data_IF_463025060455
#
_entry.id   IF_463025060455
#
_cell.length_a   1.000
_cell.length_b   1.000
_cell.length_c   1.000
_cell.angle_alpha   90.00
_cell.angle_beta   90.00
_cell.angle_gamma   90.00
#
_symmetry.space_group_name_H-M   'P 1'
#
loop_
_entity.id
_entity.type
_entity.pdbx_description
1 polymer ?
#
# COMPACT_ATOMS: atom_id res chain seq x y z
N UNK A 1 19.42 4.12 -57.12
CA UNK A 1 19.28 3.24 -55.82
C UNK A 1 18.60 3.74 -55.05
N UNK A 2 17.22 2.59 -54.72
CA UNK A 2 16.74 3.57 -53.35
C UNK A 2 17.23 2.06 -52.03
N UNK A 3 17.28 2.96 -51.34
CA UNK A 3 18.08 2.26 -49.92
C UNK A 3 16.79 1.35 -49.41
N UNK A 4 16.48 -0.24 -49.16
CA UNK A 4 16.26 -1.07 -48.68
C UNK A 4 16.06 -0.82 -47.30
N UNK A 5 14.46 -0.35 -46.49
CA UNK A 5 15.18 -0.52 -45.00
C UNK A 5 14.97 -2.06 -44.66
N UNK A 6 15.58 -2.53 -44.11
CA UNK A 6 15.31 -4.33 -43.17
C UNK A 6 14.55 -3.88 -42.30
N UNK A 7 13.31 -4.49 -42.00
CA UNK A 7 12.14 -5.03 -41.36
C UNK A 7 13.05 -5.80 -40.44
N UNK A 8 13.46 -6.11 -39.50
CA UNK A 8 13.88 -6.87 -38.46
C UNK A 8 12.50 -7.77 -37.50
N UNK A 9 12.48 -8.69 -37.86
CA UNK A 9 11.19 -9.15 -37.26
C UNK A 9 11.05 -9.37 -36.09
N UNK A 10 10.05 -8.75 -35.49
CA UNK A 10 9.33 -9.37 -34.43
C UNK A 10 8.93 -8.31 -33.79
N UNK A 11 9.12 -7.11 -34.51
CA UNK A 11 9.00 -5.80 -33.44
C UNK A 11 7.57 -5.41 -33.97
N UNK A 12 6.09 -5.15 -33.18
CA UNK A 12 4.75 -4.59 -33.66
C UNK A 12 4.86 -2.92 -33.62
N UNK A 13 4.70 -2.55 -35.07
CA UNK A 13 5.21 -1.06 -34.85
C UNK A 13 3.62 -0.38 -34.06
N UNK A 14 3.87 0.10 -33.30
CA UNK A 14 2.92 0.60 -32.50
C UNK A 14 2.58 2.15 -32.96
N UNK A 15 2.18 2.43 -33.95
CA UNK A 15 1.33 3.32 -34.54
C UNK A 15 -0.16 3.61 -33.75
N UNK A 16 -0.11 3.82 -32.43
CA UNK A 16 -1.76 4.08 -31.85
C UNK A 16 -1.47 4.44 -30.43
N UNK A 17 -1.65 5.82 -30.43
CA UNK A 17 -2.29 6.52 -29.25
C UNK A 17 -3.01 5.59 -27.85
N UNK A 18 -3.74 4.96 -28.37
CA UNK A 18 -4.63 4.06 -27.46
C UNK A 18 -4.27 2.92 -26.47
N UNK A 19 -3.55 2.34 -27.44
CA UNK A 19 -2.39 1.20 -26.53
C UNK A 19 -1.44 2.17 -25.51
N UNK A 20 -0.47 2.49 -25.54
CA UNK A 20 0.13 3.82 -24.83
C UNK A 20 -0.30 3.87 -23.72
N UNK A 21 -1.82 4.38 -23.63
CA UNK A 21 -2.51 4.53 -22.84
C UNK A 21 -2.75 3.63 -21.66
N UNK A 22 -2.56 2.56 -22.04
CA UNK A 22 -3.51 1.15 -21.03
C UNK A 22 -1.74 0.63 -20.47
N UNK A 23 -0.60 1.55 -20.42
CA UNK A 23 0.64 1.16 -19.31
C UNK A 23 0.88 2.76 -18.95
N UNK A 24 0.28 2.96 -18.51
CA UNK A 24 0.49 4.51 -17.77
C UNK A 24 -0.01 4.03 -16.18
N UNK A 25 1.10 4.46 -15.43
CA UNK A 25 0.57 4.55 -14.01
C UNK A 25 -0.63 5.21 -13.29
N UNK A 26 -1.59 4.92 -13.28
CA UNK A 26 -2.75 5.36 -12.84
C UNK A 26 -2.74 6.80 -11.47
N UNK A 27 -2.81 7.74 -12.20
CA UNK A 27 -2.34 8.48 -10.76
C UNK A 27 -4.14 8.68 -9.96
N UNK A 28 -3.88 9.34 -8.88
CA UNK A 28 -4.70 9.29 -7.80
C UNK A 28 -6.03 10.65 -8.61
N UNK A 29 -5.31 11.33 -9.41
CA UNK A 29 -6.18 12.50 -10.30
C UNK A 29 -6.61 11.86 -11.27
N UNK A 30 -6.67 10.55 -11.78
CA UNK A 30 -7.16 9.90 -13.20
C UNK A 30 -8.76 9.93 -12.88
N UNK A 31 -9.93 9.87 -14.00
CA UNK A 31 -10.65 9.93 -13.91
C UNK A 31 -11.36 8.26 -13.01
N UNK A 32 -12.38 8.16 -12.56
CA UNK A 32 -13.53 7.06 -12.06
C UNK A 32 -13.50 6.11 -13.38
N UNK A 33 -12.69 4.65 -13.51
CA UNK A 33 -12.79 4.14 -14.56
C UNK A 33 -14.09 3.07 -14.25
N UNK A 34 -15.53 2.97 -15.13
CA UNK A 34 -16.47 2.56 -15.05
C UNK A 34 -16.20 1.12 -14.81
N UNK A 35 -16.79 -0.24 -14.24
CA UNK A 35 -16.17 -1.54 -15.10
C UNK A 35 -16.61 -1.75 -16.40
N UNK A 36 -16.08 -2.17 -17.28
CA UNK A 36 -16.30 -2.62 -18.70
C UNK A 36 -16.97 -3.95 -18.57
N UNK A 37 -18.56 -4.11 -18.93
CA UNK A 37 -19.26 -5.05 -18.53
C UNK A 37 -18.65 -6.05 -19.41
N UNK A 38 -18.26 -7.25 -19.69
CA UNK A 38 -17.83 -8.42 -20.99
C UNK A 38 -18.87 -8.57 -21.48
N UNK A 39 -19.27 -8.32 -22.98
CA UNK A 39 -20.44 -8.79 -23.32
C UNK A 39 -21.12 -10.27 -23.13
N UNK A 40 -20.40 -11.50 -22.72
CA UNK A 40 -20.60 -12.84 -21.59
C UNK A 40 -21.09 -12.80 -20.63
N UNK A 41 -20.76 -11.77 -19.26
CA UNK A 41 -21.16 -11.94 -17.98
C UNK A 41 -20.97 -12.78 -17.29
N UNK A 42 -19.48 -13.66 -17.64
CA UNK A 42 -19.22 -14.22 -16.57
C UNK A 42 -18.01 -13.43 -15.72
N UNK A 43 -18.43 -13.92 -14.50
CA UNK A 43 -17.27 -12.47 -13.05
C UNK A 43 -16.34 -13.59 -13.12
N UNK A 44 -16.24 -14.97 -13.13
CA UNK A 44 -14.69 -15.67 -12.40
C UNK A 44 -13.79 -15.90 -13.56
N UNK A 45 -12.79 -15.00 -13.31
CA UNK A 45 -11.35 -14.82 -13.53
C UNK A 45 -10.81 -15.47 -12.57
N UNK A 46 -10.15 -16.42 -12.40
CA UNK A 46 -9.33 -16.83 -11.24
C UNK A 46 -7.86 -16.55 -11.52
N UNK A 47 -7.33 -15.56 -10.21
CA UNK A 47 -6.11 -14.92 -10.37
C UNK A 47 -4.85 -16.13 -10.61
N UNK A 48 -5.49 -17.08 -10.25
CA UNK A 48 -4.37 -18.56 -10.05
C UNK A 48 -4.06 -19.36 -11.07
N UNK A 49 -5.35 -19.64 -11.53
CA UNK A 49 -5.61 -20.54 -12.79
C UNK A 49 -5.57 -20.13 -14.37
N UNK A 50 -5.07 -18.92 -14.32
CA UNK A 50 -5.05 -18.56 -15.81
C UNK A 50 -3.96 -18.08 -16.61
N UNK A 51 -3.79 -18.72 -17.83
CA UNK A 51 -2.50 -18.99 -18.38
C UNK A 51 -1.62 -17.16 -18.12
N UNK A 52 -0.88 -17.05 -18.44
CA UNK A 52 0.11 -15.69 -18.18
C UNK A 52 -0.10 -14.81 -19.53
N UNK A 53 -0.87 -15.19 -20.76
CA UNK A 53 -0.98 -14.76 -21.81
C UNK A 53 -2.26 -14.32 -22.29
N UNK A 54 -3.35 -14.39 -21.04
CA UNK A 54 -4.45 -13.63 -20.87
C UNK A 54 -4.30 -12.13 -20.74
N UNK A 55 -4.76 -11.10 -20.59
CA UNK A 55 -4.49 -9.91 -20.63
C UNK A 55 -5.29 -9.89 -18.77
N UNK A 56 -4.74 -10.30 -17.79
CA UNK A 56 -5.25 -10.17 -16.99
C UNK A 56 -5.83 -9.02 -16.12
N UNK A 57 -6.71 -8.04 -16.46
CA UNK A 57 -7.21 -6.55 -16.06
C UNK A 57 -7.20 -6.94 -14.56
N UNK A 58 -6.42 -7.08 -13.68
CA UNK A 58 -6.24 -6.67 -12.52
C UNK A 58 -6.72 -4.88 -12.22
N UNK A 59 -8.17 -5.03 -11.97
CA UNK A 59 -8.24 -3.69 -11.29
C UNK A 59 -7.69 -3.07 -9.84
N UNK A 60 -6.91 -2.60 -10.11
CA UNK A 60 -6.18 -2.28 -9.02
C UNK A 60 -6.67 -0.15 -9.53
N UNK A 61 -7.70 -0.28 -9.16
CA UNK A 61 -8.49 1.05 -9.54
C UNK A 61 -10.14 1.61 -9.25
N UNK A 62 -10.15 2.67 -8.12
CA UNK A 62 -11.13 3.26 -8.13
C UNK A 62 -12.44 2.51 -8.66
N UNK A 63 -12.94 1.74 -7.82
CA UNK A 63 -14.20 1.52 -7.87
C UNK A 63 -15.26 2.20 -6.95
N UNK A 64 -16.69 2.40 -7.21
CA UNK A 64 -17.26 3.75 -6.91
C UNK A 64 -17.51 3.16 -4.60
N UNK A 65 -17.64 1.91 -4.70
CA UNK A 65 -17.62 0.92 -3.40
C UNK A 65 -15.95 0.37 -3.25
N UNK A 66 -14.74 0.78 -3.76
CA UNK A 66 -13.55 0.44 -3.07
C UNK A 66 -13.37 0.72 -1.86
N UNK A 67 -12.39 0.17 -0.75
CA UNK A 67 -12.05 0.24 0.37
C UNK A 67 -11.48 1.64 0.18
N UNK A 68 -10.98 2.07 -0.64
CA UNK A 68 -9.84 3.38 -1.36
C UNK A 68 -10.78 4.79 -1.60
N UNK A 69 -11.65 4.30 -1.51
CA UNK A 69 -12.61 5.56 -2.45
C UNK A 69 -13.24 5.63 -1.27
N UNK A 70 -14.23 4.72 -0.15
CA UNK A 70 -14.93 5.10 1.38
C UNK A 70 -13.72 5.74 2.28
N UNK A 71 -12.75 5.63 1.78
CA UNK A 71 -11.60 6.37 2.82
C UNK A 71 -11.26 8.08 2.71
N UNK A 72 -11.33 7.88 0.88
CA UNK A 72 -10.69 8.82 0.28
C UNK A 72 -12.42 9.78 0.58
N UNK A 73 -13.52 9.63 0.34
CA UNK A 73 -14.87 10.51 0.71
C UNK A 73 -14.87 10.89 2.17
N UNK A 74 -14.04 10.02 3.47
CA UNK A 74 -14.13 10.27 4.58
C UNK A 74 -13.58 11.39 4.88
N UNK A 75 -11.78 11.36 4.59
CA UNK A 75 -11.03 12.38 4.57
C UNK A 75 -12.02 13.93 3.91
N UNK A 76 -11.98 13.62 2.67
CA UNK A 76 -12.66 14.90 1.83
C UNK A 76 -13.86 15.26 3.15
N UNK A 77 -14.67 14.70 3.51
CA UNK A 77 -15.54 15.38 4.19
C UNK A 77 -15.33 16.09 5.39
N UNK A 78 -14.08 15.83 5.86
CA UNK A 78 -13.38 16.53 7.35
C UNK A 78 -11.70 16.82 7.04
N UNK A 79 -11.63 18.02 6.16
CA UNK A 79 -10.56 18.25 5.45
C UNK A 79 -9.74 19.30 6.89
N UNK A 80 -10.35 20.11 7.46
CA UNK A 80 -9.63 19.92 8.96
C UNK A 80 -9.18 19.25 9.94
N UNK A 81 -9.41 17.77 10.13
CA UNK A 81 -8.74 17.07 10.28
C UNK A 81 -7.62 15.96 9.96
N UNK A 82 -6.79 16.92 9.95
CA UNK A 82 -5.44 16.61 9.63
C UNK A 82 -4.63 16.83 10.68
N UNK A 83 -4.16 16.04 11.98
CA UNK A 83 -4.07 16.15 13.17
C UNK A 83 -2.47 15.76 12.62
N UNK A 84 -1.14 16.65 13.43
CA UNK A 84 0.14 15.75 13.37
C UNK A 84 0.21 14.78 13.86
N UNK A 85 0.22 13.36 13.43
CA UNK A 85 0.77 11.95 14.29
C UNK A 85 2.18 12.11 14.61
N UNK A 86 2.27 11.70 15.70
CA UNK A 86 3.83 11.39 16.13
C UNK A 86 3.41 9.63 16.09
N UNK A 87 4.31 8.85 15.81
CA UNK A 87 4.51 7.40 15.68
C UNK A 87 5.46 7.23 16.61
N UNK A 88 5.82 6.01 17.59
CA UNK A 88 6.64 5.48 17.78
C UNK A 88 7.01 4.09 17.59
N UNK A 89 7.83 3.19 17.66
CA UNK A 89 7.87 1.72 17.50
C UNK A 89 8.54 1.34 18.53
N UNK A 90 7.77 -0.01 19.50
CA UNK A 90 8.93 -0.43 20.74
C UNK A 90 9.19 -1.76 20.30
N UNK A 91 10.67 -2.87 20.49
CA UNK A 91 10.22 -4.14 20.69
C UNK A 91 10.69 -4.35 21.88
N UNK A 92 10.29 -5.43 21.86
CA UNK A 92 10.13 -6.19 23.59
C UNK A 92 11.68 -6.88 23.44
N UNK A 93 12.46 -6.45 24.64
CA UNK A 93 13.57 -7.32 24.69
C UNK A 93 13.83 -7.46 25.92
N UNK A 94 14.47 -9.30 25.77
CA UNK A 94 15.07 -9.13 27.61
C UNK A 94 16.49 -8.90 28.01
N UNK A 95 16.47 -8.57 29.29
CA UNK A 95 17.48 -8.39 29.24
C UNK A 95 18.68 -8.86 30.13
N UNK A 96 18.33 -10.15 29.93
CA UNK A 96 19.59 -11.61 30.41
C UNK A 96 19.33 -11.44 31.78
N UNK A 97 18.32 -10.71 32.71
CA UNK A 97 18.61 -11.01 33.64
C UNK A 97 16.73 -11.60 34.68
N UNK A 98 16.40 -12.46 33.73
CA UNK A 98 14.66 -12.87 33.50
C UNK A 98 13.61 -11.77 32.68
N UNK A 99 14.17 -10.66 33.32
CA UNK A 99 13.08 -9.67 32.69
C UNK A 99 13.16 -8.90 31.41
N UNK A 100 11.42 -8.69 30.79
CA UNK A 100 11.79 -7.91 29.52
C UNK A 100 11.48 -6.52 29.56
N UNK A 101 11.81 -5.98 28.35
CA UNK A 101 11.85 -4.25 28.10
C UNK A 101 11.64 -4.04 27.54
N UNK A 102 10.60 -2.92 27.61
CA UNK A 102 10.00 -2.07 26.43
C UNK A 102 11.50 -1.41 25.55
N UNK A 103 12.02 -1.51 24.32
CA UNK A 103 12.63 -0.60 23.80
C UNK A 103 11.92 0.12 22.60
N UNK A 104 12.66 1.62 22.65
CA UNK A 104 12.26 2.15 21.66
C UNK A 104 13.26 1.69 20.16
N UNK A 105 12.63 1.38 19.00
CA UNK A 105 13.38 1.26 17.83
C UNK A 105 13.26 2.10 16.46
N UNK A 106 12.44 2.69 16.67
CA UNK A 106 12.06 4.09 15.60
C UNK A 106 11.03 4.74 16.24
N UNK A 107 11.13 6.05 15.56
CA UNK A 107 9.85 7.13 15.48
C UNK A 107 9.52 7.70 13.92
N UNK A 108 8.25 8.23 13.96
CA UNK A 108 7.80 8.66 12.82
C UNK A 108 7.32 10.34 13.32
N UNK A 109 7.71 11.57 12.62
CA UNK A 109 7.15 13.01 12.34
C UNK A 109 7.12 13.21 10.82
N UNK A 110 5.90 12.70 9.80
CA UNK A 110 6.69 12.80 8.26
C UNK A 110 7.85 11.98 7.77
N UNK A 111 8.99 12.07 8.64
CA UNK A 111 10.06 11.22 8.12
C UNK A 111 10.39 10.32 9.50
N UNK A 112 11.03 8.80 8.62
CA UNK A 112 11.67 7.72 10.26
C UNK A 112 13.06 8.59 10.26
N UNK A 113 13.03 8.34 11.91
CA UNK A 113 14.32 7.79 12.68
C UNK A 113 14.14 6.51 13.48
N UNK A 114 15.48 6.00 12.95
CA UNK A 114 15.69 4.69 13.52
C UNK A 114 16.73 5.11 14.66
N UNK A 115 16.02 3.85 16.46
CA UNK A 115 17.80 3.95 16.55
C UNK A 115 19.15 3.50 16.45
N UNK A 116 19.99 4.40 16.50
CA UNK A 116 21.46 3.91 16.52
C UNK A 116 22.27 3.71 17.28
N UNK A 117 23.16 2.78 17.44
CA UNK A 117 24.21 2.14 18.80
C UNK A 117 23.30 2.06 19.61
N UNK A 118 23.82 2.15 20.81
CA UNK A 118 23.66 1.70 22.48
C UNK A 118 21.86 2.17 22.63
N UNK A 119 21.16 2.24 21.88
CA UNK A 119 20.08 3.45 22.44
C UNK A 119 19.94 5.10 22.80
N UNK A 120 21.53 6.07 22.75
CA UNK A 120 21.86 6.61 22.85
C UNK A 120 21.71 7.73 21.27
N UNK A 121 21.53 7.40 20.29
CA UNK A 121 20.92 8.13 18.92
C UNK A 121 20.21 8.07 18.00
N UNK A 122 19.47 9.00 17.12
CA UNK A 122 18.81 8.34 16.23
C UNK A 122 19.44 8.60 15.07
N UNK A 123 19.31 8.13 13.98
CA UNK A 123 19.29 8.25 12.28
C UNK A 123 18.76 9.66 12.14
N UNK A 124 19.60 9.85 10.91
CA UNK A 124 18.85 11.32 10.04
C UNK A 124 17.21 11.00 9.67
N UNK A 125 16.60 12.12 9.68
CA UNK A 125 14.99 11.92 9.07
C UNK A 125 15.48 11.52 7.68
N UNK A 126 14.46 10.46 7.68
CA UNK A 126 14.45 9.78 5.92
C UNK A 126 13.17 9.71 5.93
N UNK A 127 12.91 9.32 4.48
CA UNK A 127 11.45 8.34 3.97
C UNK A 127 11.44 6.77 3.96
N UNK A 128 10.72 6.38 4.55
CA UNK A 128 10.55 4.65 4.93
C UNK A 128 10.68 4.44 3.78
N UNK A 129 11.08 2.79 3.53
CA UNK A 129 11.47 1.94 2.53
C UNK A 129 10.55 0.83 3.26
N UNK A 130 9.28 0.54 2.80
CA UNK A 130 8.67 -0.83 3.16
C UNK A 130 8.64 -1.67 2.86
N UNK A 131 8.89 -3.32 3.34
CA UNK A 131 9.37 -4.61 2.53
C UNK A 131 7.83 -4.52 2.24
N UNK A 132 7.52 -5.39 1.21
CA UNK A 132 6.30 -5.92 0.39
C UNK A 132 5.36 -7.05 1.80
N UNK A 133 6.56 -8.41 1.44
CA UNK A 133 6.11 -8.93 2.85
C UNK A 133 5.96 -8.33 4.45
N UNK A 134 5.95 -7.58 4.68
CA UNK A 134 5.69 -6.79 5.73
C UNK A 134 4.08 -6.00 5.62
N UNK A 135 3.87 -5.41 4.21
CA UNK A 135 2.51 -4.97 4.48
C UNK A 135 1.55 -6.03 4.34
N UNK A 136 1.95 -6.99 3.38
CA UNK A 136 1.10 -8.11 3.31
C UNK A 136 0.64 -8.95 4.89
N UNK A 137 2.01 -9.18 5.36
CA UNK A 137 1.32 -9.26 6.81
C UNK A 137 0.53 -8.43 7.56
N UNK A 138 1.18 -6.92 7.28
CA UNK A 138 0.18 -5.94 8.28
C UNK A 138 -1.64 -5.72 7.63
N UNK A 139 -1.66 -6.47 6.71
CA UNK A 139 -3.23 -5.85 6.03
C UNK A 139 -3.94 -7.47 6.51
N UNK A 140 -3.16 -8.74 6.78
CA UNK A 140 -3.70 -9.91 6.88
C UNK A 140 -4.09 -9.41 8.99
N UNK A 141 -3.19 -8.75 9.57
CA UNK A 141 -3.32 -8.60 11.09
C UNK A 141 -4.48 -7.63 10.67
N UNK A 142 -5.32 -6.75 9.99
CA UNK A 142 -5.75 -5.95 9.77
C UNK A 142 -7.74 -6.72 9.82
N UNK A 143 -7.28 -7.89 8.62
CA UNK A 143 -8.51 -8.79 8.64
C UNK A 143 -8.68 -9.82 9.04
N UNK A 144 -7.80 -9.92 10.56
CA UNK A 144 -8.03 -10.89 11.08
C UNK A 144 -7.91 -10.82 12.47
N UNK A 145 -6.93 -9.80 13.24
CA UNK A 145 -6.62 -8.94 14.65
C UNK A 145 -8.06 -8.95 15.21
N UNK A 146 -7.73 -8.45 16.41
CA UNK A 146 -8.72 -7.57 17.11
C UNK A 146 -8.94 -5.78 16.62
N UNK A 147 -9.92 -5.48 16.67
CA UNK A 147 -9.99 -4.17 15.93
C UNK A 147 -10.95 -3.34 17.21
N UNK A 148 -10.36 -2.82 18.40
CA UNK A 148 -11.34 -2.30 19.42
C UNK A 148 -11.14 -0.65 18.95
N UNK A 149 -12.64 -0.10 18.20
CA UNK A 149 -12.59 1.56 18.12
C UNK A 149 -13.35 2.66 19.12
N UNK A 150 -13.02 3.71 19.03
CA UNK A 150 -13.75 4.59 20.46
C UNK A 150 -13.64 4.07 22.00
N UNK A 151 -12.50 3.80 21.90
CA UNK A 151 -12.36 3.33 23.63
C UNK A 151 -12.47 4.00 24.21
N UNK A 152 -13.24 3.96 25.63
CA UNK A 152 -13.19 5.12 26.52
C UNK A 152 -12.11 4.97 27.87
N UNK A 153 -11.55 4.07 27.62
CA UNK A 153 -10.04 3.58 28.60
C UNK A 153 -9.04 4.37 28.29
N UNK A 154 -8.46 5.00 29.38
CA UNK A 154 -7.52 5.48 29.40
C UNK A 154 -6.38 5.04 30.43
N UNK A 155 -5.69 4.54 30.22
CA UNK A 155 -4.12 4.28 30.57
C UNK A 155 -4.02 2.64 29.90
N UNK A 156 -2.73 2.38 30.18
CA UNK A 156 -1.76 0.92 29.94
C UNK A 156 -2.91 -0.34 30.21
N UNK A 157 -2.94 0.39 31.56
CA UNK A 157 -3.31 -1.20 32.05
C UNK A 157 -4.63 -1.52 32.02
N UNK A 158 -5.79 -0.56 31.47
CA UNK A 158 -7.12 -0.42 31.35
C UNK A 158 -7.29 -1.18 29.85
N UNK A 159 -6.15 -0.56 29.15
CA UNK A 159 -6.41 -1.27 27.65
C UNK A 159 -6.00 -2.65 27.81
N UNK A 160 -4.73 -2.95 28.05
CA UNK A 160 -3.88 -4.54 28.47
C UNK A 160 -4.23 -5.32 29.07
N UNK A 161 -5.97 -5.20 29.80
CA UNK A 161 -6.76 -6.03 30.58
C UNK A 161 -7.58 -6.81 29.21
#
# INVERSE_FOLDING_TARGET
MPSRSLSVAGIPEFRGSAAAARYRKSSVTDPIRRPSISARGQLESDLLLDPITVSQIVNLGNHVDSPVENVRRLVLTHPDDDPLIFTEVMTLENNGEGHNVWKQSGRWIKYEQIVEGDFTRFSKPHITLLQIQALMQAKNCLKKGVVLLDLDDSGFDKISS
#
